data_IF_070288679320
#
_entry.id   IF_070288679320
#
_cell.length_a   1.000
_cell.length_b   1.000
_cell.length_c   1.000
_cell.angle_alpha   90.00
_cell.angle_beta   90.00
_cell.angle_gamma   90.00
#
_symmetry.space_group_name_H-M   'P 1'
#
loop_
_entity.id
_entity.type
_entity.pdbx_description
1 polymer ?
#
# COMPACT_ATOMS: atom_id res chain seq x y z
N UNK A 1 9.18 1.05 -30.45
CA UNK A 1 9.17 0.88 -28.78
C UNK A 1 8.98 2.80 -28.69
N UNK A 2 8.63 2.83 -27.76
CA UNK A 2 8.37 4.35 -27.27
C UNK A 2 9.30 4.71 -26.25
N UNK A 3 10.55 5.29 -26.45
CA UNK A 3 11.39 5.05 -25.19
C UNK A 3 10.98 6.38 -24.34
N UNK A 4 10.02 5.08 -22.93
CA UNK A 4 9.81 6.25 -21.64
C UNK A 4 10.57 5.60 -20.40
N UNK A 5 11.10 6.52 -19.97
CA UNK A 5 11.87 6.25 -18.72
C UNK A 5 11.15 4.80 -17.70
N UNK A 6 11.48 4.06 -16.98
CA UNK A 6 10.92 3.62 -15.97
C UNK A 6 10.87 3.99 -14.71
N UNK A 7 10.08 3.83 -13.78
CA UNK A 7 10.22 4.51 -12.17
C UNK A 7 11.22 3.82 -11.72
N UNK A 8 12.56 2.71 -11.66
CA UNK A 8 13.09 2.09 -11.11
C UNK A 8 14.63 2.91 -12.08
N UNK A 9 13.99 3.45 -13.05
CA UNK A 9 15.06 4.69 -13.67
C UNK A 9 14.99 5.82 -13.00
N UNK A 10 13.48 6.13 -13.01
CA UNK A 10 13.44 7.46 -11.84
C UNK A 10 14.56 7.41 -10.38
N UNK A 11 13.80 6.95 -9.63
CA UNK A 11 14.13 6.32 -8.60
C UNK A 11 15.97 6.52 -8.52
N UNK A 12 16.73 5.83 -9.35
CA UNK A 12 18.30 6.38 -9.88
C UNK A 12 18.75 7.31 -9.60
N UNK A 13 18.05 8.14 -10.46
CA UNK A 13 18.32 9.32 -11.48
C UNK A 13 17.98 10.01 -9.88
N UNK A 14 17.07 10.28 -9.38
CA UNK A 14 16.79 11.13 -7.94
C UNK A 14 17.51 11.18 -6.89
N UNK A 15 18.18 9.83 -6.52
CA UNK A 15 19.23 9.08 -5.80
C UNK A 15 20.46 10.19 -5.70
N UNK A 16 21.37 10.07 -7.50
CA UNK A 16 21.95 11.14 -7.57
C UNK A 16 21.99 12.51 -7.53
N UNK A 17 20.38 12.72 -7.57
CA UNK A 17 20.22 13.89 -7.27
C UNK A 17 20.52 14.43 -5.82
N UNK A 18 20.05 13.60 -4.67
CA UNK A 18 19.96 13.67 -3.78
C UNK A 18 21.61 13.79 -2.84
N UNK A 19 22.32 12.93 -3.63
CA UNK A 19 24.05 13.05 -3.32
C UNK A 19 24.65 14.23 -3.74
N UNK A 20 24.18 14.96 -5.18
CA UNK A 20 24.46 15.86 -5.59
C UNK A 20 24.40 17.36 -4.83
N UNK A 21 23.21 17.43 -3.92
CA UNK A 21 22.84 18.38 -2.83
C UNK A 21 23.69 18.36 -1.95
N UNK A 22 24.30 18.27 -1.71
CA UNK A 22 25.68 18.10 -0.71
C UNK A 22 26.56 19.40 -1.06
N UNK A 23 26.78 19.54 -2.68
CA UNK A 23 27.52 20.82 -3.04
C UNK A 23 26.64 21.98 -2.92
N UNK A 24 25.53 22.05 -2.27
CA UNK A 24 25.12 23.34 -2.15
C UNK A 24 24.74 24.05 -0.95
N UNK A 25 25.90 25.32 -1.19
CA UNK A 25 26.55 26.08 -0.22
C UNK A 25 25.30 26.78 0.70
N UNK A 26 24.18 26.95 -0.08
CA UNK A 26 23.07 27.64 0.91
C UNK A 26 22.52 26.46 1.85
N UNK A 27 22.57 26.30 3.11
CA UNK A 27 22.05 25.36 4.24
C UNK A 27 20.46 25.56 3.79
N UNK A 28 19.39 26.46 3.64
CA UNK A 28 18.40 26.23 3.37
C UNK A 28 17.87 25.84 2.06
N UNK A 29 18.37 26.12 1.45
CA UNK A 29 18.12 25.97 0.04
C UNK A 29 18.57 24.18 -0.30
N UNK A 30 19.49 23.52 0.23
CA UNK A 30 19.98 22.00 0.85
C UNK A 30 19.10 21.70 1.22
N UNK A 31 18.77 21.67 2.30
CA UNK A 31 17.76 21.27 3.26
C UNK A 31 16.15 21.11 2.45
N UNK A 32 15.90 22.38 2.02
CA UNK A 32 14.57 22.27 0.81
C UNK A 32 14.98 21.03 -0.45
N UNK A 33 15.55 21.30 -0.94
CA UNK A 33 15.71 20.54 -2.07
C UNK A 33 16.06 19.15 -1.93
N UNK A 34 16.38 18.52 -1.10
CA UNK A 34 16.92 17.14 -0.42
C UNK A 34 15.22 16.49 0.19
N UNK A 35 14.47 17.68 1.00
CA UNK A 35 13.09 17.21 1.52
C UNK A 35 12.47 16.88 0.07
N UNK A 36 12.38 18.03 -1.05
CA UNK A 36 11.45 17.38 -2.22
C UNK A 36 11.93 16.17 -2.61
N UNK A 37 13.30 15.99 -2.65
CA UNK A 37 14.15 14.75 -3.76
C UNK A 37 13.29 13.42 -3.26
N UNK A 38 13.67 13.23 -1.20
CA UNK A 38 13.44 12.37 -0.33
C UNK A 38 11.97 12.01 -0.11
N UNK A 39 10.93 12.81 -0.55
CA UNK A 39 9.77 12.95 -0.66
C UNK A 39 9.22 12.05 -2.32
N UNK A 40 9.74 12.33 -2.95
CA UNK A 40 9.47 12.54 -4.21
C UNK A 40 10.04 10.82 -4.22
N UNK A 41 10.98 10.31 -3.96
CA UNK A 41 11.45 9.17 -3.79
C UNK A 41 10.63 7.90 -2.76
N UNK A 42 10.33 8.69 -2.14
CA UNK A 42 9.14 7.84 -0.80
C UNK A 42 7.95 7.45 -1.77
N UNK A 43 7.51 8.57 -2.12
CA UNK A 43 6.09 8.34 -3.26
C UNK A 43 6.28 7.72 -4.52
N UNK A 44 7.72 7.44 -4.99
CA UNK A 44 8.05 6.34 -5.99
C UNK A 44 8.14 5.15 -5.55
N UNK A 45 8.51 4.75 -4.86
CA UNK A 45 9.07 3.73 -4.20
C UNK A 45 7.85 2.70 -3.59
N UNK A 46 7.05 3.57 -3.01
CA UNK A 46 5.49 3.49 -2.82
C UNK A 46 4.69 2.92 -3.70
N UNK A 47 4.54 3.52 -4.66
CA UNK A 47 3.53 3.35 -6.15
C UNK A 47 4.50 1.72 -6.52
N UNK A 48 6.10 1.85 -7.11
CA UNK A 48 6.16 0.57 -7.16
C UNK A 48 6.41 -0.67 -5.74
N UNK A 49 6.31 -0.84 -5.10
CA UNK A 49 5.95 -1.79 -4.17
C UNK A 49 4.76 -2.03 -4.65
N UNK A 50 3.77 -1.19 -4.45
CA UNK A 50 2.05 -1.47 -4.50
C UNK A 50 1.86 -2.17 -6.04
N UNK A 51 2.80 -1.58 -6.75
CA UNK A 51 2.71 -2.50 -8.46
C UNK A 51 3.02 -3.36 -8.33
N UNK A 52 3.85 -4.00 -7.60
CA UNK A 52 4.81 -5.43 -8.06
C UNK A 52 3.19 -5.69 -6.87
N UNK A 53 2.76 -5.84 -5.28
CA UNK A 53 2.19 -6.53 -4.80
C UNK A 53 0.61 -6.66 -5.29
N UNK A 54 0.49 -5.75 -6.32
CA UNK A 54 -0.82 -6.36 -6.98
C UNK A 54 -0.67 -7.46 -8.12
N UNK A 55 0.38 -7.29 -8.85
CA UNK A 55 1.05 -8.17 -10.39
C UNK A 55 1.10 -9.97 -9.51
N UNK A 56 1.85 -9.26 -7.92
CA UNK A 56 1.92 -10.92 -7.64
C UNK A 56 0.32 -11.29 -7.42
N UNK A 57 -0.51 -10.58 -6.63
CA UNK A 57 -2.12 -11.21 -6.88
C UNK A 57 -2.58 -11.83 -8.51
N UNK A 58 -2.10 -11.12 -9.10
CA UNK A 58 -2.77 -11.10 -10.33
C UNK A 58 -3.62 -10.68 -10.88
N UNK A 59 -3.91 -9.43 -10.14
CA UNK A 59 -4.68 -8.37 -10.39
C UNK A 59 -3.87 -7.24 -11.77
N UNK A 60 -4.85 -6.68 -11.79
CA UNK A 60 -4.09 -5.15 -13.16
C UNK A 60 -3.06 -4.35 -12.44
N UNK A 61 -1.90 -4.21 -12.47
CA UNK A 61 -1.69 -3.11 -11.89
C UNK A 61 -1.78 -1.57 -12.18
N UNK A 62 -2.44 -1.60 -13.23
CA UNK A 62 -2.60 -0.47 -13.68
C UNK A 62 -4.09 0.04 -13.10
N UNK A 63 -4.78 -0.71 -12.44
CA UNK A 63 -5.87 -0.49 -11.85
C UNK A 63 -5.97 -0.03 -10.29
N UNK A 64 -4.79 0.45 -9.90
CA UNK A 64 -4.71 1.02 -8.77
C UNK A 64 -5.65 2.61 -8.76
N UNK A 65 -4.88 2.80 -10.15
CA UNK A 65 -6.44 4.30 -10.39
C UNK A 65 -7.16 4.51 -9.84
N UNK A 66 -7.91 3.07 -10.07
CA UNK A 66 -9.19 2.97 -10.09
C UNK A 66 -9.68 2.28 -8.74
N UNK A 67 -9.06 1.65 -8.10
CA UNK A 67 -8.73 1.47 -6.65
C UNK A 67 -9.08 2.41 -5.86
N UNK A 68 -8.02 3.75 -6.28
CA UNK A 68 -7.87 5.20 -5.63
C UNK A 68 -9.38 5.61 -6.14
N UNK A 69 -9.82 5.83 -7.02
CA UNK A 69 -11.20 6.49 -7.39
C UNK A 69 -12.35 5.94 -6.87
N UNK A 70 -12.45 4.58 -6.54
CA UNK A 70 -13.09 3.50 -5.71
C UNK A 70 -12.99 3.93 -4.40
N UNK A 71 -13.74 5.52 -3.88
CA UNK A 71 -13.87 5.76 -2.51
C UNK A 71 -15.01 4.97 -1.68
N UNK A 72 -14.74 3.68 -1.67
CA UNK A 72 -15.94 3.26 -1.07
C UNK A 72 -15.13 1.96 0.01
N UNK A 73 -14.86 2.33 1.25
CA UNK A 73 -14.02 1.15 1.88
C UNK A 73 -14.70 -0.40 2.03
N UNK A 74 -14.36 -0.65 1.03
CA UNK A 74 -14.85 -2.08 0.60
C UNK A 74 -13.80 -3.06 1.12
N UNK A 75 -12.55 -2.64 1.09
CA UNK A 75 -11.04 -3.45 1.24
C UNK A 75 -10.86 -3.79 2.53
N UNK A 76 -11.53 -2.95 3.85
CA UNK A 76 -11.35 -2.93 5.04
C UNK A 76 -12.16 -4.02 5.47
N UNK A 77 -13.19 -4.50 4.74
CA UNK A 77 -14.30 -5.49 5.23
C UNK A 77 -13.32 -6.74 5.07
N UNK A 78 -13.60 -6.91 3.36
CA UNK A 78 -12.44 -8.26 3.27
C UNK A 78 -11.13 -8.48 4.24
N UNK A 79 -10.53 -7.62 4.01
CA UNK A 79 -9.59 -8.00 4.89
C UNK A 79 -9.54 -7.99 6.41
N UNK A 80 -10.14 -7.42 6.84
CA UNK A 80 -10.82 -7.81 8.36
C UNK A 80 -11.48 -9.15 8.45
N UNK A 81 -12.36 -9.25 7.46
CA UNK A 81 -13.24 -10.82 7.83
C UNK A 81 -12.18 -11.69 7.35
N UNK A 82 -10.84 -12.03 6.64
CA UNK A 82 -10.08 -12.65 6.39
C UNK A 82 -9.15 -12.75 7.49
N UNK A 83 -9.39 -11.69 8.32
CA UNK A 83 -8.26 -12.05 9.33
C UNK A 83 -9.04 -12.33 10.68
N UNK A 84 -9.99 -12.05 11.01
CA UNK A 84 -11.12 -12.12 12.20
C UNK A 84 -10.97 -14.13 11.99
N UNK A 85 -11.74 -14.47 10.58
CA UNK A 85 -11.67 -15.76 10.42
C UNK A 85 -10.80 -17.07 10.90
N UNK A 86 -9.00 -16.27 10.37
CA UNK A 86 -7.83 -16.74 10.71
C UNK A 86 -7.18 -16.82 12.15
N UNK A 87 -8.37 -15.45 12.71
CA UNK A 87 -8.05 -15.47 14.39
C UNK A 87 -9.09 -15.90 15.02
N UNK A 88 -10.02 -16.91 14.61
CA UNK A 88 -11.26 -17.39 14.99
C UNK A 88 -12.00 -16.40 15.81
N UNK A 89 -12.49 -15.37 15.44
CA UNK A 89 -12.89 -14.28 15.64
C UNK A 89 -14.60 -14.15 14.45
N UNK A 90 -15.44 -13.79 14.95
CA UNK A 90 -17.08 -13.51 14.42
C UNK A 90 -16.41 -12.35 13.60
N UNK A 91 -16.33 -12.56 11.91
CA UNK A 91 -16.38 -11.56 10.95
C UNK A 91 -17.87 -10.27 11.09
N UNK A 92 -18.45 -10.51 11.86
CA UNK A 92 -19.91 -9.95 12.04
C UNK A 92 -20.17 -8.94 12.95
N UNK A 93 -19.30 -9.55 14.22
CA UNK A 93 -19.25 -8.68 15.47
C UNK A 93 -18.16 -8.99 16.38
N UNK A 94 -17.15 -9.53 15.93
CA UNK A 94 -15.55 -9.41 16.34
C UNK A 94 -15.53 -10.18 17.85
N UNK A 95 -16.60 -11.14 18.46
CA UNK A 95 -16.37 -11.82 19.12
C UNK A 95 -15.53 -13.06 18.99
N UNK A 96 -15.08 -13.69 19.92
CA UNK A 96 -14.25 -15.25 19.96
C UNK A 96 -15.21 -16.26 20.03
N UNK A 97 -14.98 -17.04 18.69
CA UNK A 97 -15.33 -17.81 18.50
C UNK A 97 -15.05 -18.92 18.94
N UNK A 98 -15.63 -20.36 19.01
CA UNK A 98 -15.88 -21.42 19.68
C UNK A 98 -15.06 -22.33 17.90
N UNK A 99 -14.61 -23.00 18.03
CA UNK A 99 -13.67 -23.77 17.00
C UNK A 99 -14.43 -24.91 16.58
N UNK A 100 -15.74 -25.62 17.34
CA UNK A 100 -16.64 -26.05 17.62
C UNK A 100 -17.68 -25.92 16.87
N UNK A 101 -17.67 -24.30 16.47
CA UNK A 101 -19.44 -24.52 16.55
C UNK A 101 -19.34 -23.21 14.89
N UNK A 102 -20.24 -23.89 14.07
CA UNK A 102 -20.28 -23.03 12.93
C UNK A 102 -21.48 -21.94 13.19
N UNK A 103 -21.84 -21.20 14.22
CA UNK A 103 -22.37 -20.25 14.15
C UNK A 103 -22.16 -18.75 15.93
N UNK A 104 -22.17 -17.81 16.17
CA UNK A 104 -21.60 -17.29 16.83
C UNK A 104 -22.66 -17.08 17.69
N UNK A 105 -21.99 -17.57 19.02
CA UNK A 105 -23.00 -17.61 20.52
C UNK A 105 -23.51 -15.90 20.89
N UNK A 106 -22.21 -14.73 19.93
CA UNK A 106 -22.67 -13.40 20.76
C UNK A 106 -23.19 -12.47 19.49
N UNK A 107 -23.33 -12.82 18.79
CA UNK A 107 -24.68 -12.57 17.44
C UNK A 107 -25.55 -13.19 16.80
N UNK A 108 -25.09 -14.69 16.91
CA UNK A 108 -26.56 -15.33 16.40
C UNK A 108 -26.21 -15.74 14.75
N UNK A 109 -24.55 -15.32 14.23
CA UNK A 109 -24.72 -15.23 12.54
C UNK A 109 -23.92 -16.67 12.01
N UNK A 110 -24.14 -17.10 11.26
CA UNK A 110 -23.25 -18.47 10.87
C UNK A 110 -22.47 -17.83 10.21
N UNK A 111 -21.51 -18.93 10.40
CA UNK A 111 -20.01 -18.66 10.07
C UNK A 111 -19.71 -19.67 8.96
N UNK A 112 -20.50 -19.45 7.38
CA UNK A 112 -20.03 -20.07 6.61
C UNK A 112 -18.40 -20.01 5.73
#
# INVERSE_FOLDING_TARGET
MSESASVDEFIRHMQAELDACEDIVDKVEREKRQWQIESSLLMAIEFSDRFKELAKLGQNPIKIVEALKMQDGGDSKIAKQVIAMASGMCPSCGAQMDSDLSFCSSCGNYVE
#
